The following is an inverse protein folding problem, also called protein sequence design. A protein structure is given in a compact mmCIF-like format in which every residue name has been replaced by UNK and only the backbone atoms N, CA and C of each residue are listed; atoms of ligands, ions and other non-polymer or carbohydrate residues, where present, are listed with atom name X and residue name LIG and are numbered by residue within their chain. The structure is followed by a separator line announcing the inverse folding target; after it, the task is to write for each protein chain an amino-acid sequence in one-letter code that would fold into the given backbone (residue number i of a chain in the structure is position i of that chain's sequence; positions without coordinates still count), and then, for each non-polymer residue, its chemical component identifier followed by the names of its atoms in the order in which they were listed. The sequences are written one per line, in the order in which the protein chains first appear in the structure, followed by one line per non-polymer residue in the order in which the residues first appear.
data_IF_176299276885
#
_entry.id   IF_176299276885
#
_cell.length_a   1.000
_cell.length_b   1.000
_cell.length_c   1.000
_cell.angle_alpha   90.00
_cell.angle_beta   90.00
_cell.angle_gamma   90.00
#
_symmetry.space_group_name_H-M   'P 1'
#
loop_
_entity.id
_entity.type
_entity.pdbx_description
1 polymer ?
#
# COMPACT_ATOMS: atom_id res chain seq x y z
N UNK A 1 35.77 -44.18 -1.96
CA UNK A 1 36.16 -43.20 -2.47
C UNK A 1 35.62 -41.97 -1.62
N UNK A 2 36.04 -41.47 -1.00
CA UNK A 2 35.96 -40.26 0.36
C UNK A 2 35.03 -39.20 -0.19
N UNK A 3 33.55 -39.33 0.50
CA UNK A 3 32.92 -38.25 0.22
C UNK A 3 33.48 -36.85 1.41
N UNK A 4 33.72 -35.71 1.11
CA UNK A 4 34.24 -34.70 1.80
C UNK A 4 32.37 -33.73 2.05
N UNK A 5 32.35 -33.82 3.30
CA UNK A 5 31.37 -33.24 3.89
C UNK A 5 32.24 -31.55 4.15
N UNK A 6 31.81 -30.70 4.19
CA UNK A 6 31.61 -29.13 3.88
C UNK A 6 30.86 -28.58 5.36
N UNK A 7 31.38 -28.39 6.11
CA UNK A 7 30.64 -28.37 7.48
C UNK A 7 30.05 -26.68 6.93
N UNK A 8 28.95 -26.36 7.54
CA UNK A 8 28.15 -24.96 7.68
C UNK A 8 29.21 -24.32 9.26
N UNK A 9 28.64 -23.16 8.40
CA UNK A 9 29.16 -22.26 9.57
C UNK A 9 28.54 -21.31 9.97
N UNK A 10 27.41 -22.00 10.95
CA UNK A 10 26.67 -20.59 11.38
C UNK A 10 27.43 -19.43 11.92
N UNK A 11 26.27 -18.00 12.04
CA UNK A 11 27.28 -17.12 13.00
C UNK A 11 26.17 -17.04 14.19
N UNK A 12 26.76 -17.31 15.51
CA UNK A 12 26.47 -16.90 16.35
C UNK A 12 26.29 -15.20 16.72
N UNK A 13 24.49 -15.44 16.95
CA UNK A 13 24.92 -13.69 17.64
C UNK A 13 24.18 -13.82 19.02
N UNK A 14 25.66 -13.20 19.60
CA UNK A 14 25.31 -12.87 21.03
C UNK A 14 24.27 -11.92 21.17
N UNK A 15 23.25 -12.16 21.81
CA UNK A 15 22.34 -11.12 22.47
C UNK A 15 22.85 -11.22 23.91
N UNK A 16 23.00 -9.69 23.71
CA UNK A 16 23.09 -8.67 25.19
C UNK A 16 22.07 -9.34 25.83
N UNK A 17 22.31 -9.60 27.16
CA UNK A 17 20.61 -9.48 27.95
C UNK A 17 20.67 -8.03 29.14
N UNK A 18 20.32 -7.54 28.38
CA UNK A 18 19.63 -6.67 29.29
C UNK A 18 18.13 -6.71 30.08
N UNK A 19 18.35 -7.28 30.94
CA UNK A 19 16.85 -7.28 32.07
C UNK A 19 15.97 -6.08 32.34
N UNK A 20 15.13 -6.34 31.12
CA UNK A 20 13.67 -5.24 31.72
C UNK A 20 12.80 -6.05 32.50
N UNK A 21 12.36 -5.52 33.43
CA UNK A 21 11.80 -6.28 34.08
C UNK A 21 10.42 -6.59 33.01
N UNK A 22 9.80 -7.82 33.25
CA UNK A 22 8.42 -8.04 33.39
C UNK A 22 7.13 -7.50 33.42
N UNK A 23 6.36 -7.05 32.80
CA UNK A 23 4.80 -6.19 33.33
C UNK A 23 4.24 -7.52 34.12
N UNK A 24 4.24 -7.20 35.49
CA UNK A 24 3.52 -7.85 36.36
C UNK A 24 2.25 -8.64 35.51
N UNK A 25 2.50 -9.89 35.18
CA UNK A 25 1.10 -10.71 34.65
C UNK A 25 -0.04 -10.36 35.71
N UNK A 26 -1.09 -9.30 35.45
CA UNK A 26 -2.43 -9.19 35.90
C UNK A 26 -2.97 -10.65 35.69
N UNK A 27 -3.48 -11.65 36.66
CA UNK A 27 -4.33 -12.85 36.39
C UNK A 27 -6.05 -12.67 36.32
N UNK A 28 -6.28 -11.87 34.99
CA UNK A 28 -7.73 -11.70 35.20
C UNK A 28 -8.67 -13.07 34.98
N UNK A 29 -9.47 -13.62 35.68
CA UNK A 29 -10.00 -14.75 35.81
C UNK A 29 -10.39 -15.13 34.15
N UNK A 30 -10.17 -16.04 33.98
CA UNK A 30 -10.57 -16.53 32.82
C UNK A 30 -12.07 -16.57 32.20
N UNK A 31 -12.68 -15.74 31.40
CA UNK A 31 -14.34 -16.15 31.36
C UNK A 31 -14.71 -17.59 30.98
N UNK A 32 -15.48 -17.74 31.70
CA UNK A 32 -16.70 -18.91 31.78
C UNK A 32 -16.31 -19.66 30.12
N UNK A 33 -16.39 -20.92 29.37
CA UNK A 33 -16.74 -21.27 28.79
C UNK A 33 -17.77 -21.13 28.04
N UNK A 34 -17.72 -20.02 26.96
CA UNK A 34 -19.30 -19.90 26.11
C UNK A 34 -19.64 -21.66 26.08
N UNK A 35 -21.12 -21.00 26.42
CA UNK A 35 -22.15 -22.64 25.88
C UNK A 35 -22.23 -22.16 24.72
N UNK A 36 -22.52 -23.55 23.83
CA UNK A 36 -22.64 -23.99 22.50
C UNK A 36 -23.68 -23.03 22.22
N UNK A 37 -24.94 -22.86 22.88
CA UNK A 37 -26.05 -21.81 22.84
C UNK A 37 -25.96 -20.33 22.85
N UNK A 38 -24.39 -19.79 23.20
CA UNK A 38 -23.97 -18.40 22.84
C UNK A 38 -23.10 -17.91 21.54
N UNK A 39 -22.36 -19.16 21.15
CA UNK A 39 -21.51 -19.47 19.81
C UNK A 39 -22.11 -18.03 19.16
N UNK A 40 -23.67 -18.36 18.62
CA UNK A 40 -23.95 -17.42 17.46
C UNK A 40 -24.64 -16.23 18.09
N UNK A 41 -24.72 -15.66 19.00
CA UNK A 41 -25.27 -14.61 19.63
C UNK A 41 -24.45 -13.92 20.59
N UNK A 42 -23.33 -14.63 21.23
CA UNK A 42 -22.24 -13.69 22.13
C UNK A 42 -21.53 -12.82 21.20
N UNK A 43 -21.15 -11.44 21.61
CA UNK A 43 -20.92 -10.43 20.97
C UNK A 43 -18.59 -10.49 21.18
N UNK A 44 -18.45 -9.88 20.37
CA UNK A 44 -16.66 -9.77 20.42
C UNK A 44 -16.42 -9.73 21.94
N UNK A 45 -16.36 -8.94 22.64
CA UNK A 45 -16.70 -8.28 23.88
C UNK A 45 -16.51 -9.29 25.24
N UNK A 46 -18.60 -10.38 24.73
CA UNK A 46 -18.09 -11.41 25.48
C UNK A 46 -17.43 -12.74 25.42
N UNK A 47 -17.13 -12.81 23.99
CA UNK A 47 -16.66 -14.10 23.33
C UNK A 47 -15.06 -14.28 23.69
N UNK A 48 -14.47 -12.98 23.43
CA UNK A 48 -12.77 -12.90 23.79
C UNK A 48 -12.64 -11.39 24.19
N UNK A 49 -12.45 -11.00 24.94
CA UNK A 49 -12.61 -9.60 25.73
C UNK A 49 -11.38 -9.25 25.58
N UNK A 50 -9.87 -9.77 25.04
CA UNK A 50 -9.00 -9.72 25.09
C UNK A 50 -8.49 -9.03 23.82
N UNK A 51 -9.42 -9.68 22.75
CA UNK A 51 -9.74 -9.23 21.01
C UNK A 51 -10.39 -7.57 21.00
N UNK A 52 -11.42 -7.60 21.74
CA UNK A 52 -12.29 -6.74 22.03
C UNK A 52 -11.43 -5.70 22.26
N UNK A 53 -10.52 -5.97 23.50
CA UNK A 53 -9.94 -4.59 24.29
C UNK A 53 -8.67 -4.14 22.68
N UNK A 54 -8.20 -4.90 22.10
CA UNK A 54 -7.15 -4.89 20.96
C UNK A 54 -8.00 -4.02 19.83
N UNK A 55 -8.84 -4.69 19.50
CA UNK A 55 -9.87 -3.23 18.17
C UNK A 55 -10.39 -2.04 19.20
N UNK A 56 -10.87 -1.96 20.09
CA UNK A 56 -10.76 -0.60 21.07
C UNK A 56 -9.81 0.38 21.34
N UNK A 57 -8.17 -0.34 21.01
CA UNK A 57 -7.53 0.47 21.34
C UNK A 57 -6.61 0.70 20.11
N UNK A 58 -7.05 0.36 19.10
CA UNK A 58 -6.52 0.29 17.65
C UNK A 58 -7.65 1.43 16.68
N UNK A 59 -9.20 1.11 17.10
CA UNK A 59 -9.87 2.55 17.15
C UNK A 59 -9.53 4.06 17.93
N UNK A 60 -8.96 3.42 18.87
CA UNK A 60 -8.47 5.01 19.82
C UNK A 60 -7.37 5.64 19.17
N UNK A 61 -6.26 4.81 18.91
CA UNK A 61 -5.42 5.10 18.28
C UNK A 61 -5.84 5.91 16.78
N UNK A 62 -6.31 5.19 15.84
CA UNK A 62 -6.89 5.86 14.36
C UNK A 62 -7.80 7.45 15.02
N UNK A 63 -8.24 7.20 15.92
CA UNK A 63 -9.41 8.35 16.34
C UNK A 63 -8.04 9.67 16.68
N UNK A 64 -7.11 9.17 17.27
CA UNK A 64 -6.26 10.55 17.89
C UNK A 64 -5.24 10.39 17.44
N UNK A 65 -4.64 9.88 16.61
CA UNK A 65 -3.46 10.03 15.41
C UNK A 65 -3.90 11.00 14.51
N UNK A 66 -2.61 11.25 13.90
CA UNK A 66 -3.06 11.34 12.04
C UNK A 66 -2.09 10.40 11.44
N UNK A 67 -2.77 10.12 10.59
CA UNK A 67 -2.47 9.00 9.80
C UNK A 67 -1.76 9.55 8.57
N UNK A 68 -0.73 9.63 8.23
CA UNK A 68 0.26 9.92 7.31
C UNK A 68 0.89 8.85 6.25
N UNK A 69 1.04 7.55 6.61
CA UNK A 69 1.19 5.97 5.91
C UNK A 69 0.72 6.46 4.54
N UNK A 70 1.59 6.42 3.59
CA UNK A 70 0.79 6.64 2.10
C UNK A 70 0.17 5.63 1.25
N UNK A 71 -0.07 4.46 2.18
CA UNK A 71 -0.54 3.33 1.76
C UNK A 71 -2.03 2.76 2.50
N UNK A 72 -2.08 3.28 3.58
CA UNK A 72 -2.98 3.74 4.40
C UNK A 72 -3.99 4.55 3.99
N UNK A 73 -5.49 3.77 4.70
CA UNK A 73 -6.56 4.73 4.04
C UNK A 73 -7.88 4.72 5.47
N UNK A 74 -9.12 4.80 5.35
CA UNK A 74 -10.26 5.09 6.41
C UNK A 74 -11.22 4.46 5.52
N UNK A 75 -11.94 3.17 5.87
CA UNK A 75 -12.71 2.58 4.81
C UNK A 75 -14.30 3.22 5.27
N UNK A 76 -15.35 3.23 4.72
CA UNK A 76 -16.55 3.21 5.20
C UNK A 76 -17.31 2.25 6.15
N UNK A 77 -18.38 2.58 7.28
CA UNK A 77 -18.82 1.56 8.17
C UNK A 77 -19.66 0.58 7.51
N UNK A 78 -20.00 0.86 5.80
CA UNK A 78 -20.90 0.26 4.92
C UNK A 78 -19.62 -0.97 4.14
N UNK A 79 -18.39 -0.81 4.31
CA UNK A 79 -16.64 -1.41 3.77
C UNK A 79 -16.65 -2.92 5.04
N UNK A 80 -16.82 -1.99 5.99
CA UNK A 80 -16.68 -3.03 7.83
C UNK A 80 -17.37 -4.08 7.73
N UNK A 81 -18.92 -3.45 7.60
CA UNK A 81 -20.04 -4.07 7.63
C UNK A 81 -20.21 -5.53 6.51
N UNK A 82 -19.84 -5.06 5.48
CA UNK A 82 -19.80 -6.32 4.17
C UNK A 82 -18.43 -7.11 4.58
N UNK A 83 -17.06 -6.52 5.39
CA UNK A 83 -16.28 -7.64 5.36
C UNK A 83 -16.96 -8.97 6.77
N UNK A 84 -17.00 -8.10 7.37
CA UNK A 84 -17.75 -9.03 8.71
C UNK A 84 -19.17 -9.77 8.59
N UNK A 85 -19.43 -9.61 7.33
CA UNK A 85 -20.72 -10.98 6.98
C UNK A 85 -20.58 -12.16 6.81
N UNK A 86 -21.71 -12.78 6.66
CA UNK A 86 -21.98 -14.19 6.76
C UNK A 86 -21.21 -14.59 5.35
N UNK A 87 -20.75 -14.08 4.73
CA UNK A 87 -20.21 -14.53 3.66
C UNK A 87 -19.10 -14.93 3.82
N UNK A 88 -18.36 -14.75 4.69
CA UNK A 88 -17.22 -15.47 5.28
C UNK A 88 -16.97 -17.13 5.49
N UNK A 89 -18.54 -17.74 5.55
CA UNK A 89 -18.51 -18.77 5.55
C UNK A 89 -18.64 -19.62 4.04
N UNK A 90 -18.92 -19.01 3.32
CA UNK A 90 -18.62 -19.39 2.02
C UNK A 90 -17.30 -20.09 1.05
N UNK A 91 -17.51 -21.02 0.87
CA UNK A 91 -16.57 -21.35 -0.26
C UNK A 91 -17.00 -21.47 -1.19
N UNK A 92 -15.77 -20.76 -2.51
CA UNK A 92 -16.41 -20.30 -3.84
C UNK A 92 -15.44 -20.28 -4.57
N UNK A 93 -14.55 -21.39 -5.19
CA UNK A 93 -13.70 -21.59 -6.08
C UNK A 93 -14.20 -22.04 -7.16
N UNK A 94 -13.61 -21.68 -8.22
CA UNK A 94 -14.52 -20.76 -9.87
C UNK A 94 -14.28 -19.89 -9.74
N UNK A 95 -15.39 -19.61 -11.08
CA UNK A 95 -15.61 -18.14 -11.51
C UNK A 95 -17.03 -17.88 -11.33
N UNK A 96 -17.92 -16.82 -10.79
CA UNK A 96 -19.58 -16.46 -11.32
C UNK A 96 -20.17 -17.56 -12.12
N UNK A 97 -21.05 -17.99 -11.62
CA UNK A 97 -21.78 -18.96 -12.89
C UNK A 97 -20.84 -20.79 -13.29
N UNK A 98 -19.59 -20.76 -12.55
CA UNK A 98 -18.63 -21.54 -12.99
C UNK A 98 -18.30 -21.62 -11.37
N UNK A 99 -18.91 -22.61 -10.61
CA UNK A 99 -18.16 -23.23 -9.82
C UNK A 99 -18.18 -24.18 -9.10
N UNK A 100 -17.22 -24.87 -8.33
CA UNK A 100 -16.77 -25.86 -7.97
C UNK A 100 -17.67 -26.59 -6.97
N UNK A 101 -18.50 -25.18 -6.13
CA UNK A 101 -19.44 -25.81 -4.83
C UNK A 101 -20.74 -25.20 -5.55
N UNK A 102 -21.67 -26.34 -4.93
CA UNK A 102 -23.26 -25.71 -4.84
C UNK A 102 -23.16 -24.30 -3.72
N UNK A 103 -24.52 -23.55 -3.51
CA UNK A 103 -24.96 -22.57 -2.87
C UNK A 103 -24.17 -21.48 -3.12
N UNK A 104 -24.18 -21.22 -4.32
CA UNK A 104 -23.14 -20.04 -4.74
C UNK A 104 -23.60 -18.82 -5.62
N UNK A 105 -24.95 -19.14 -5.72
CA UNK A 105 -26.03 -18.20 -6.07
C UNK A 105 -25.88 -16.64 -6.00
N UNK A 106 -25.62 -16.63 -4.54
CA UNK A 106 -25.80 -15.11 -3.86
C UNK A 106 -24.01 -14.16 -3.43
N UNK A 107 -23.12 -15.35 -3.50
CA UNK A 107 -22.04 -15.00 -4.03
C UNK A 107 -21.20 -14.54 -5.34
N UNK A 108 -22.02 -15.52 -6.00
CA UNK A 108 -21.63 -14.82 -7.55
C UNK A 108 -22.50 -13.57 -7.99
N UNK A 109 -23.82 -12.97 -7.47
CA UNK A 109 -23.98 -11.63 -7.55
C UNK A 109 -23.04 -10.85 -7.34
N UNK A 110 -22.66 -10.85 -5.61
CA UNK A 110 -21.57 -10.18 -5.27
C UNK A 110 -20.31 -9.97 -5.93
N UNK A 111 -19.83 -11.25 -6.82
CA UNK A 111 -18.67 -11.41 -7.26
C UNK A 111 -18.82 -10.09 -8.43
N UNK A 112 -20.28 -10.81 -9.47
CA UNK A 112 -20.64 -9.80 -10.34
C UNK A 112 -20.46 -8.81 -10.15
N UNK A 113 -20.98 -8.08 -9.32
CA UNK A 113 -20.98 -6.57 -9.17
C UNK A 113 -19.79 -6.06 -9.08
N UNK A 114 -18.98 -6.50 -8.03
CA UNK A 114 -17.77 -5.71 -7.80
C UNK A 114 -16.71 -6.21 -9.15
N UNK A 115 -17.31 -7.22 -10.42
CA UNK A 115 -16.48 -6.45 -11.56
C UNK A 115 -17.30 -5.85 -12.39
N UNK A 116 -18.37 -5.92 -12.77
CA UNK A 116 -19.12 -4.65 -13.18
C UNK A 116 -18.48 -3.17 -12.63
N UNK A 117 -18.75 -2.96 -11.46
CA UNK A 117 -17.99 -1.64 -10.64
C UNK A 117 -16.76 -1.35 -11.23
N UNK A 118 -16.13 -2.39 -11.21
CA UNK A 118 -14.44 -2.26 -11.12
C UNK A 118 -14.24 -1.83 -12.51
N UNK A 119 -15.11 -2.58 -13.46
CA UNK A 119 -14.48 -2.39 -14.82
C UNK A 119 -15.55 -1.44 -15.56
N UNK A 120 -16.29 -0.68 -15.01
CA UNK A 120 -16.65 0.71 -15.14
C UNK A 120 -16.30 1.90 -14.72
N UNK A 121 -15.35 1.28 -13.33
CA UNK A 121 -14.41 2.83 -12.66
C UNK A 121 -13.39 3.11 -13.44
N UNK A 122 -12.95 2.01 -14.07
CA UNK A 122 -11.46 1.98 -14.93
C UNK A 122 -11.39 1.80 -16.43
N UNK A 123 -12.55 1.93 -16.94
CA UNK A 123 -13.16 1.84 -18.33
C UNK A 123 -12.43 0.60 -19.10
N UNK A 124 -12.04 -0.77 -18.11
CA UNK A 124 -11.87 -1.57 -19.10
C UNK A 124 -12.66 -2.68 -19.54
N UNK A 125 -12.07 -3.69 -20.04
CA UNK A 125 -13.49 -4.63 -20.59
C UNK A 125 -13.48 -5.95 -19.53
N UNK A 126 -12.44 -6.78 -18.93
CA UNK A 126 -12.46 -7.21 -18.14
C UNK A 126 -11.42 -7.23 -16.80
N UNK A 127 -11.87 -8.41 -15.54
CA UNK A 127 -11.49 -7.83 -14.27
C UNK A 127 -11.22 -9.07 -13.46
N UNK A 128 -10.42 -9.05 -12.71
CA UNK A 128 -10.50 -10.39 -11.41
C UNK A 128 -10.07 -9.78 -10.53
N UNK A 129 -11.32 -10.00 -9.33
CA UNK A 129 -11.69 -9.53 -8.14
C UNK A 129 -11.49 -10.33 -7.08
N UNK A 130 -10.75 -11.46 -7.40
CA UNK A 130 -10.14 -12.48 -6.03
C UNK A 130 -9.39 -12.48 -5.80
N UNK A 131 -7.88 -11.42 -6.23
CA UNK A 131 -6.84 -11.56 -5.34
C UNK A 131 -6.81 -10.99 -4.13
N UNK A 132 -5.90 -12.16 -3.12
CA UNK A 132 -6.35 -11.69 -1.58
C UNK A 132 -5.38 -10.16 -1.49
N UNK A 133 -4.27 -10.02 -2.20
CA UNK A 133 -3.31 -8.65 -2.12
C UNK A 133 -3.04 -8.22 -3.54
N UNK A 134 -2.51 -7.17 -3.51
CA UNK A 134 -1.73 -6.72 -4.31
C UNK A 134 -0.36 -7.43 -4.79
N UNK A 135 0.40 -7.99 -3.98
CA UNK A 135 1.52 -9.07 -4.38
C UNK A 135 0.77 -10.34 -4.85
N UNK A 136 -0.55 -10.60 -4.52
CA UNK A 136 -1.02 -11.56 -4.71
C UNK A 136 -1.46 -11.71 -6.53
N UNK A 137 -1.67 -10.24 -6.57
CA UNK A 137 -2.44 -9.68 -8.09
C UNK A 137 -0.95 -10.07 -8.72
N UNK A 138 0.27 -9.23 -8.66
CA UNK A 138 1.40 -9.10 -9.20
C UNK A 138 2.07 -10.51 -9.30
N UNK A 139 1.98 -11.39 -8.07
CA UNK A 139 2.03 -12.93 -8.83
C UNK A 139 1.15 -13.39 -9.97
N UNK A 140 0.20 -13.73 -9.64
CA UNK A 140 -1.08 -13.92 -10.93
C UNK A 140 -0.95 -13.31 -12.32
N UNK A 141 -0.65 -12.09 -12.50
CA UNK A 141 0.10 -11.32 -13.59
C UNK A 141 0.75 -11.80 -14.17
N UNK A 142 1.89 -12.42 -13.59
CA UNK A 142 3.76 -12.60 -13.57
C UNK A 142 3.39 -14.17 -14.33
N UNK A 143 2.64 -14.92 -13.47
CA UNK A 143 1.98 -16.15 -13.83
C UNK A 143 1.57 -16.38 -14.84
N UNK A 144 1.18 -15.59 -15.92
CA UNK A 144 -0.06 -15.56 -16.77
C UNK A 144 0.56 -14.99 -17.84
N UNK A 145 1.80 -13.87 -17.65
CA UNK A 145 2.41 -13.29 -18.75
C UNK A 145 3.93 -13.81 -19.38
N UNK A 146 4.31 -14.86 -17.97
CA UNK A 146 5.98 -15.39 -18.01
C UNK A 146 6.00 -16.71 -17.33
N UNK A 147 7.35 -17.31 -17.71
CA UNK A 147 7.35 -18.62 -16.95
C UNK A 147 8.69 -18.14 -16.18
N UNK A 148 9.03 -19.22 -15.37
CA UNK A 148 10.27 -19.36 -13.72
C UNK A 148 11.17 -18.86 -15.19
N UNK A 149 12.10 -17.63 -14.65
CA UNK A 149 13.25 -17.13 -15.15
C UNK A 149 13.36 -16.75 -16.05
N UNK A 150 12.34 -16.33 -16.79
CA UNK A 150 11.85 -15.07 -17.70
C UNK A 150 12.20 -14.05 -17.05
N UNK A 151 12.88 -13.15 -18.00
CA UNK A 151 13.46 -11.41 -17.81
C UNK A 151 12.43 -10.61 -17.63
N UNK A 152 12.44 -9.63 -16.46
CA UNK A 152 11.46 -8.53 -16.60
C UNK A 152 12.26 -7.28 -16.41
N UNK A 153 11.16 -6.34 -16.52
CA UNK A 153 12.02 -4.74 -16.18
C UNK A 153 11.03 -4.57 -14.78
N UNK A 154 11.58 -3.64 -13.66
CA UNK A 154 10.66 -3.05 -12.83
C UNK A 154 11.57 -2.00 -12.07
N UNK A 155 10.95 -0.88 -11.42
CA UNK A 155 11.55 0.26 -10.54
C UNK A 155 12.32 0.18 -9.62
N UNK A 156 13.31 0.13 -9.39
CA UNK A 156 14.39 -0.77 -8.11
C UNK A 156 13.97 -0.03 -7.17
N UNK A 157 13.78 -0.64 -6.42
CA UNK A 157 13.48 -0.42 -4.72
C UNK A 157 13.56 0.78 -4.11
N UNK A 158 15.22 1.13 -4.37
CA UNK A 158 15.59 2.43 -3.50
C UNK A 158 15.18 3.44 -4.58
N UNK A 159 14.54 3.38 -5.42
CA UNK A 159 14.07 4.70 -6.47
C UNK A 159 12.59 4.98 -6.72
N UNK A 160 12.31 3.63 -5.48
CA UNK A 160 10.52 3.72 -5.09
C UNK A 160 9.84 2.78 -5.62
N UNK A 161 10.17 1.70 -6.29
CA UNK A 161 9.70 0.42 -6.73
C UNK A 161 8.74 -0.46 -5.57
N UNK A 162 8.05 -1.71 -5.73
CA UNK A 162 7.60 -2.82 -4.90
C UNK A 162 8.31 -3.86 -5.01
N UNK A 163 8.02 -4.17 -3.64
CA UNK A 163 9.21 -5.36 -3.45
C UNK A 163 8.49 -6.37 -4.25
N UNK A 164 7.40 -6.67 -5.12
CA UNK A 164 7.15 -7.27 -6.12
C UNK A 164 7.70 -7.31 -7.53
N UNK A 165 8.27 -5.98 -7.42
CA UNK A 165 9.20 -5.66 -8.80
C UNK A 165 10.61 -6.12 -8.83
N UNK A 166 11.03 -7.09 -8.21
CA UNK A 166 12.19 -7.62 -8.71
C UNK A 166 12.89 -7.59 -7.21
N UNK A 167 12.82 -7.52 -6.37
CA UNK A 167 13.49 -7.73 -4.78
C UNK A 167 14.02 -8.91 -4.49
N UNK A 168 14.96 -8.93 -4.37
CA UNK A 168 15.62 -10.68 -4.24
C UNK A 168 14.58 -11.50 -3.18
N UNK A 169 14.10 -10.46 -1.63
CA UNK A 169 13.73 -11.56 -1.09
C UNK A 169 11.64 -11.72 -1.27
N UNK A 170 11.74 -10.90 -2.50
CA UNK A 170 10.28 -11.09 -3.13
C UNK A 170 9.94 -12.75 -3.95
N UNK A 171 8.92 -13.47 -4.15
CA UNK A 171 8.83 -14.40 -5.37
C UNK A 171 9.02 -13.81 -6.45
N UNK A 172 8.88 -12.76 -6.84
CA UNK A 172 9.65 -12.03 -8.34
C UNK A 172 11.11 -11.84 -8.28
N UNK A 173 11.52 -11.81 -7.27
CA UNK A 173 13.38 -12.04 -7.66
C UNK A 173 13.96 -13.24 -7.31
N UNK A 174 13.16 -13.76 -6.90
CA UNK A 174 13.20 -15.77 -6.43
C UNK A 174 13.14 -16.69 -7.62
N UNK A 175 11.56 -15.92 -8.77
CA UNK A 175 11.54 -17.09 -9.80
C UNK A 175 11.57 -16.30 -10.90
N UNK A 176 12.05 -15.19 -10.94
CA UNK A 176 12.17 -14.47 -12.39
C UNK A 176 13.63 -13.45 -12.10
N UNK A 177 14.29 -13.34 -13.72
CA UNK A 177 15.08 -12.72 -13.97
C UNK A 177 15.25 -10.72 -13.58
N UNK A 178 15.00 -10.10 -12.54
CA UNK A 178 14.45 -8.56 -12.83
C UNK A 178 15.44 -7.80 -13.04
N UNK A 179 15.41 -7.04 -13.98
CA UNK A 179 16.22 -5.64 -14.46
C UNK A 179 16.06 -4.70 -13.91
N UNK A 180 16.43 -3.66 -13.15
CA UNK A 180 16.29 -2.49 -12.26
C UNK A 180 16.43 -1.59 -13.62
N UNK A 181 15.41 -0.83 -13.68
CA UNK A 181 15.31 0.74 -13.77
C UNK A 181 15.40 1.77 -12.93
N UNK A 182 16.31 2.97 -12.81
CA UNK A 182 16.06 4.09 -11.76
C UNK A 182 15.58 5.33 -12.23
N UNK A 183 15.90 6.21 -11.41
CA UNK A 183 15.88 7.53 -11.35
C UNK A 183 17.02 8.38 -11.89
N UNK A 184 16.55 9.54 -12.90
CA UNK A 184 17.64 10.40 -12.77
C UNK A 184 18.00 10.93 -11.48
N UNK A 185 19.39 11.12 -11.55
CA UNK A 185 20.29 11.97 -10.08
C UNK A 185 20.11 13.19 -10.00
N UNK A 186 20.01 14.11 -10.87
CA UNK A 186 19.42 15.19 -10.92
C UNK A 186 18.01 16.02 -10.62
N UNK A 187 17.02 15.63 -11.04
CA UNK A 187 15.48 15.49 -10.64
C UNK A 187 15.16 14.22 -9.83
N UNK A 188 15.45 13.07 -10.06
CA UNK A 188 15.04 12.36 -8.86
C UNK A 188 13.82 11.81 -9.97
N UNK A 189 13.37 11.55 -11.39
CA UNK A 189 12.91 11.53 -12.34
C UNK A 189 12.65 9.99 -13.04
N UNK A 190 12.11 9.45 -13.45
CA UNK A 190 12.30 7.94 -14.02
C UNK A 190 12.92 8.16 -15.26
N UNK A 191 13.88 7.90 -15.59
CA UNK A 191 14.27 7.86 -16.69
C UNK A 191 14.27 6.93 -18.38
N UNK A 192 13.83 7.95 -18.73
CA UNK A 192 12.86 6.83 -19.59
C UNK A 192 13.86 6.42 -20.73
N UNK A 193 14.93 7.12 -21.24
CA UNK A 193 15.50 6.83 -22.23
C UNK A 193 16.98 5.10 -21.25
N UNK A 194 17.54 5.28 -20.16
CA UNK A 194 17.22 4.19 -19.53
C UNK A 194 16.32 2.80 -19.85
N UNK A 195 15.37 3.56 -19.55
CA UNK A 195 14.21 1.91 -19.77
C UNK A 195 14.08 1.61 -20.99
N UNK A 196 14.08 2.59 -21.88
CA UNK A 196 14.53 2.01 -23.51
C UNK A 196 15.79 1.46 -24.00
N UNK A 197 16.83 1.66 -23.00
CA UNK A 197 18.41 1.45 -23.59
C UNK A 197 18.28 -0.38 -22.71
N UNK A 198 17.71 -0.58 -21.61
CA UNK A 198 17.71 -1.64 -20.79
C UNK A 198 16.84 -2.53 -21.68
N UNK A 199 15.36 -2.00 -21.57
CA UNK A 199 15.07 -2.82 -22.37
C UNK A 199 15.14 -3.61 -23.87
N UNK A 200 16.00 -3.09 -24.79
CA UNK A 200 16.57 -3.15 -25.91
C UNK A 200 18.00 -4.33 -25.56
N UNK A 201 18.47 -4.14 -24.94
CA UNK A 201 19.63 -4.52 -24.17
C UNK A 201 19.38 -6.18 -23.77
N UNK A 202 18.66 -6.50 -22.68
CA UNK A 202 17.80 -7.09 -22.09
C UNK A 202 16.54 -7.92 -22.50
N UNK A 203 15.50 -7.28 -23.54
CA UNK A 203 14.87 -7.92 -23.89
C UNK A 203 13.47 -8.39 -23.24
N UNK A 204 13.06 -8.07 -22.32
CA UNK A 204 12.33 -8.34 -20.81
C UNK A 204 11.19 -9.21 -22.06
N UNK A 205 10.06 -10.12 -21.42
CA UNK A 205 8.73 -10.05 -21.06
C UNK A 205 7.88 -9.53 -20.69
N UNK A 206 8.25 -8.77 -19.80
CA UNK A 206 7.62 -7.83 -18.83
C UNK A 206 8.27 -6.23 -18.46
N UNK A 207 7.65 -5.54 -18.92
CA UNK A 207 7.60 -4.03 -18.24
C UNK A 207 7.07 -3.63 -17.44
N UNK A 208 7.16 -3.34 -16.10
CA UNK A 208 6.27 -3.07 -15.00
C UNK A 208 6.48 -1.42 -14.94
N UNK A 209 5.34 -0.58 -15.13
CA UNK A 209 5.36 0.52 -14.64
C UNK A 209 4.41 0.75 -13.74
N UNK A 210 5.06 1.61 -12.33
CA UNK A 210 4.28 1.62 -11.04
C UNK A 210 5.29 1.77 -10.18
N UNK A 211 4.65 1.97 -9.09
CA UNK A 211 5.87 2.75 -7.69
C UNK A 211 4.99 2.58 -6.11
N UNK A 212 5.87 2.98 -5.46
CA UNK A 212 4.96 2.28 -3.76
C UNK A 212 5.62 3.99 -3.04
N UNK A 213 6.61 4.54 -3.96
CA UNK A 213 6.86 6.05 -2.77
C UNK A 213 7.78 6.70 -4.33
N UNK A 214 7.06 6.76 -5.71
CA UNK A 214 7.20 7.25 -6.53
C UNK A 214 6.31 8.65 -6.62
N UNK A 215 6.62 9.69 -6.29
CA UNK A 215 5.39 10.56 -6.52
C UNK A 215 5.31 11.64 -7.65
N UNK A 216 5.42 11.50 -8.72
CA UNK A 216 5.21 12.06 -10.04
C UNK A 216 4.92 10.98 -11.33
N UNK A 217 3.94 11.43 -11.71
CA UNK A 217 3.17 11.45 -12.82
C UNK A 217 4.23 10.13 -13.76
N UNK A 218 3.57 9.22 -13.94
CA UNK A 218 4.93 7.79 -15.32
C UNK A 218 3.82 8.22 -16.65
N UNK A 219 4.82 8.43 -17.89
CA UNK A 219 4.46 8.26 -18.88
C UNK A 219 3.72 6.92 -19.41
N UNK A 220 2.99 6.32 -18.92
CA UNK A 220 2.23 5.37 -19.47
C UNK A 220 2.47 4.91 -21.04
N UNK A 221 2.44 6.00 -21.84
CA UNK A 221 2.77 5.93 -23.54
C UNK A 221 3.99 5.59 -23.85
N UNK A 222 4.64 6.42 -23.13
CA UNK A 222 6.46 6.11 -23.43
C UNK A 222 7.02 4.61 -22.98
N UNK A 223 6.43 4.38 -21.78
CA UNK A 223 6.47 2.62 -21.42
C UNK A 223 5.91 2.05 -22.40
N UNK A 224 4.94 1.96 -23.24
CA UNK A 224 3.91 1.37 -23.55
C UNK A 224 4.91 1.15 -25.35
N UNK A 225 5.45 2.19 -25.93
CA UNK A 225 5.96 2.67 -26.97
C UNK A 225 7.44 1.50 -26.93
N UNK A 226 8.29 1.59 -25.89
CA UNK A 226 9.44 0.70 -25.30
C UNK A 226 9.41 -0.51 -25.45
N UNK A 227 7.43 -1.11 -24.44
CA UNK A 227 7.51 -1.99 -24.75
C UNK A 227 7.30 -2.99 -26.27
N UNK A 228 6.55 -2.78 -26.88
CA UNK A 228 6.13 -2.83 -28.26
C UNK A 228 7.63 -2.76 -29.12
N UNK A 229 8.58 -2.07 -28.75
CA UNK A 229 9.54 -2.04 -29.43
C UNK A 229 10.36 -3.70 -29.43
N UNK A 230 10.50 -4.03 -28.18
CA UNK A 230 11.06 -4.99 -27.31
C UNK A 230 10.29 -6.08 -27.65
N UNK A 231 8.97 -6.02 -27.77
CA UNK A 231 7.72 -7.33 -27.84
C UNK A 231 7.16 -7.98 -26.48
N UNK A 232 7.77 -6.85 -25.61
CA UNK A 232 7.28 -6.95 -24.10
C UNK A 232 6.03 -6.27 -23.82
N UNK A 233 5.76 -7.30 -22.24
CA UNK A 233 4.01 -6.67 -22.03
C UNK A 233 4.02 -5.95 -20.89
N UNK A 234 3.48 -4.67 -21.39
CA UNK A 234 3.33 -3.38 -20.49
C UNK A 234 2.52 -4.09 -19.47
N UNK A 235 2.90 -4.32 -18.00
CA UNK A 235 2.11 -4.37 -16.97
C UNK A 235 2.01 -3.06 -16.13
N UNK A 236 1.03 -2.15 -15.83
CA UNK A 236 1.52 -0.89 -14.89
C UNK A 236 0.16 -1.67 -13.14
N UNK A 237 1.32 -1.46 -12.44
CA UNK A 237 0.82 -1.60 -11.01
C UNK A 237 0.34 0.01 -10.15
N UNK A 238 -0.90 -0.16 -10.49
CA UNK A 238 -1.32 1.39 -10.16
C UNK A 238 -1.98 1.14 -8.60
N UNK A 239 -1.57 0.14 -7.90
CA UNK A 239 -1.84 0.12 -6.21
C UNK A 239 -1.98 1.63 -5.80
N UNK A 240 -1.05 2.38 -5.89
CA UNK A 240 -0.64 3.48 -4.97
C UNK A 240 -2.12 4.64 -5.20
N UNK A 241 -1.99 5.18 -6.72
CA UNK A 241 -2.40 5.70 -7.31
C UNK A 241 -4.08 5.30 -8.16
N UNK A 242 -4.37 4.08 -7.98
CA UNK A 242 -5.87 3.97 -8.57
C UNK A 242 -6.85 4.61 -7.69
N UNK A 243 -6.93 5.25 -7.00
CA UNK A 243 -8.47 6.23 -6.53
C UNK A 243 -7.47 7.06 -7.12
N UNK A 244 -6.51 8.09 -7.78
CA UNK A 244 -6.90 9.35 -8.26
C UNK A 244 -6.91 8.58 -9.81
N UNK A 245 -6.65 7.57 -10.31
CA UNK A 245 -7.03 7.13 -11.87
C UNK A 245 -8.45 7.61 -11.83
N UNK A 246 -9.17 6.50 -11.28
CA UNK A 246 -10.87 6.21 -10.38
C UNK A 246 -11.44 7.77 -10.08
N UNK A 247 -10.89 8.61 -9.77
CA UNK A 247 -10.71 10.51 -8.96
C UNK A 247 -10.99 11.01 -10.70
N UNK A 248 -10.71 10.67 -12.00
CA UNK A 248 -9.98 11.33 -13.12
C UNK A 248 -9.27 12.28 -13.32
N UNK A 249 -8.26 12.28 -11.81
CA UNK A 249 -6.99 13.23 -11.50
C UNK A 249 -5.42 12.69 -11.64
N UNK A 250 -5.39 11.55 -12.29
CA UNK A 250 -4.02 11.19 -12.72
C UNK A 250 -4.40 10.19 -13.43
N UNK A 251 -3.61 10.29 -15.25
CA UNK A 251 -3.64 9.30 -15.85
C UNK A 251 -4.02 8.11 -16.13
N UNK A 252 -5.01 7.56 -16.52
CA UNK A 252 -5.59 6.12 -16.41
C UNK A 252 -4.35 5.49 -17.30
N UNK A 253 -3.90 4.13 -17.28
CA UNK A 253 -3.23 3.23 -17.43
C UNK A 253 -3.92 2.30 -18.98
N UNK A 254 -5.29 2.58 -19.17
CA UNK A 254 -5.68 2.35 -20.47
C UNK A 254 -5.90 3.20 -21.25
N UNK A 255 -5.60 3.33 -22.55
CA UNK A 255 -5.16 2.07 -23.29
C UNK A 255 -4.27 1.18 -23.40
N UNK A 256 -2.84 1.86 -22.84
CA UNK A 256 -1.63 1.88 -23.08
C UNK A 256 -1.04 0.09 -22.44
N UNK A 257 -1.72 0.01 -21.29
CA UNK A 257 -1.40 -1.37 -20.56
C UNK A 257 -1.92 -2.41 -21.36
N UNK A 258 -1.29 -3.77 -21.25
CA UNK A 258 -1.66 -5.05 -21.45
C UNK A 258 -2.73 -5.37 -20.39
N UNK A 259 -1.84 -5.50 -19.27
CA UNK A 259 -2.50 -5.80 -17.88
C UNK A 259 -2.61 -4.62 -17.04
N UNK A 260 -3.12 -4.53 -16.15
CA UNK A 260 -3.24 -3.43 -14.97
C UNK A 260 -3.17 -4.53 -13.13
N UNK A 261 -2.43 -4.30 -13.05
CA UNK A 261 -2.71 -4.74 -11.14
C UNK A 261 -3.27 -3.26 -10.10
N UNK A 262 -4.24 -3.83 -8.75
CA UNK A 262 -3.84 -2.68 -8.07
C UNK A 262 -4.22 -3.53 -6.55
N UNK A 263 -4.15 -2.62 -5.75
CA UNK A 263 -5.01 -2.62 -4.50
C UNK A 263 -6.28 -2.03 -4.55
N UNK A 264 -7.27 -2.58 -3.57
CA UNK A 264 -8.42 -1.70 -3.53
C UNK A 264 -8.64 -0.74 -2.15
N UNK A 265 -6.90 -0.85 -1.11
CA UNK A 265 -7.22 -0.20 -0.08
C UNK A 265 -6.26 0.76 0.01
N UNK A 266 -5.43 1.57 -0.69
CA UNK A 266 -4.56 2.79 -0.66
C UNK A 266 -5.78 3.91 -1.32
N UNK A 267 -5.23 4.55 -1.98
CA UNK A 267 -6.12 5.88 -2.94
C UNK A 267 -7.12 5.21 -2.81
N UNK A 268 -7.51 4.00 -3.15
CA UNK A 268 -9.32 3.85 -4.01
C UNK A 268 -10.02 3.80 -2.32
N UNK A 269 -9.22 3.52 -1.15
CA UNK A 269 -10.68 3.47 -0.07
C UNK A 269 -11.48 2.56 0.48
N UNK A 270 -10.92 1.08 -0.77
CA UNK A 270 -11.65 0.13 -0.26
C UNK A 270 -10.98 -1.30 0.85
N UNK A 271 -11.55 -2.32 1.21
CA UNK A 271 -10.77 -3.27 2.25
C UNK A 271 -9.34 -3.87 1.56
N UNK A 272 -9.04 -4.42 1.90
CA UNK A 272 -7.12 -4.62 2.29
C UNK A 272 -7.63 -5.89 1.11
N UNK A 273 -7.09 -5.93 0.18
CA UNK A 273 -6.94 -7.07 -0.90
C UNK A 273 -6.54 -6.89 -2.43
N UNK A 274 -6.29 -7.53 -3.36
CA UNK A 274 -5.83 -6.80 -4.86
C UNK A 274 -7.25 -6.94 -6.05
N UNK A 275 -6.78 -6.30 -7.12
CA UNK A 275 -7.70 -6.90 -8.33
C UNK A 275 -6.55 -6.85 -9.13
N UNK A 276 -6.97 -7.65 -10.69
CA UNK A 276 -6.62 -7.40 -11.84
C UNK A 276 -7.18 -6.68 -13.25
N UNK A 277 -6.73 -6.07 -14.09
CA UNK A 277 -7.58 -5.45 -15.17
C UNK A 277 -6.99 -5.88 -16.29
N UNK A 278 -7.63 -5.87 -17.76
CA UNK A 278 -7.19 -6.37 -19.11
C UNK A 278 -8.17 -5.82 -19.73
N UNK A 279 -7.78 -5.35 -21.30
CA UNK A 279 -8.54 -5.00 -22.43
C UNK A 279 -8.35 -6.47 -23.32
N UNK A 280 -7.50 -7.30 -22.85
CA UNK A 280 -7.53 -8.66 -24.13
C UNK A 280 -8.06 -9.69 -23.74
N UNK A 281 -8.95 -10.18 -24.17
CA UNK A 281 -9.87 -11.63 -23.57
C UNK A 281 -8.58 -12.34 -23.43
N UNK A 282 -7.95 -12.98 -23.81
CA UNK A 282 -6.55 -14.12 -23.71
C UNK A 282 -6.02 -13.45 -22.52
N UNK A 283 -5.59 -12.47 -22.09
CA UNK A 283 -4.78 -11.86 -21.16
C UNK A 283 -6.18 -12.43 -19.84
N UNK A 284 -7.02 -12.07 -20.01
CA UNK A 284 -8.32 -12.18 -19.11
C UNK A 284 -8.36 -13.56 -18.83
N UNK A 285 -8.25 -14.81 -19.61
CA UNK A 285 -8.59 -16.18 -19.79
C UNK A 285 -7.24 -16.42 -18.88
N UNK A 286 -5.77 -16.33 -18.61
CA UNK A 286 -4.55 -16.57 -18.32
C UNK A 286 -4.41 -16.46 -16.95
N UNK A 287 -4.85 -15.14 -16.91
CA UNK A 287 -5.24 -14.74 -15.35
C UNK A 287 -6.04 -15.12 -14.47
N UNK A 288 -7.12 -15.36 -14.76
CA UNK A 288 -8.09 -15.88 -14.17
C UNK A 288 -7.27 -17.55 -14.11
N UNK A 289 -6.94 -17.92 -14.77
CA UNK A 289 -6.57 -19.46 -14.25
C UNK A 289 -4.47 -19.58 -13.33
N UNK A 290 -4.56 -18.71 -13.38
CA UNK A 290 -3.21 -17.82 -12.93
C UNK A 290 -3.89 -17.96 -11.50
N UNK A 291 -4.72 -17.06 -11.17
CA UNK A 291 -5.46 -16.49 -9.89
C UNK A 291 -5.72 -18.10 -9.08
N UNK A 292 -6.84 -18.26 -10.01
CA UNK A 292 -7.59 -19.97 -9.56
C UNK A 292 -7.28 -21.17 -10.89
N UNK A 293 -6.88 -21.95 -10.99
CA UNK A 293 -6.36 -22.59 -9.31
C UNK A 293 -4.82 -22.16 -9.04
N UNK A 294 -4.39 -21.74 -10.03
CA UNK A 294 -2.59 -21.12 -9.80
C UNK A 294 -1.93 -20.97 -8.78
N UNK A 295 -2.58 -19.91 -8.26
CA UNK A 295 -1.70 -19.46 -6.57
C UNK A 295 -2.55 -19.70 -5.65
N UNK A 296 -4.25 -19.27 -5.71
CA UNK A 296 -5.28 -19.25 -4.60
C UNK A 296 -6.55 -20.46 -4.98
N UNK A 297 -6.51 -20.81 -3.13
CA UNK A 297 -7.92 -21.85 -3.19
C UNK A 297 -9.19 -20.39 -3.83
N UNK A 298 -10.11 -20.72 -2.45
CA UNK A 298 -11.09 -20.24 -1.75
C UNK A 298 -11.38 -18.90 -1.98
N UNK A 299 -11.97 -18.11 -2.67
CA UNK A 299 -11.82 -16.49 -2.69
C UNK A 299 -12.36 -16.09 -1.37
N UNK A 300 -11.90 -15.06 -1.28
CA UNK A 300 -12.57 -14.44 0.01
C UNK A 300 -14.08 -13.44 -0.41
N UNK A 301 -15.01 -14.04 -0.08
CA UNK A 301 -16.10 -13.84 -0.78
C UNK A 301 -17.10 -12.38 0.39
N UNK A 302 -16.42 -12.20 1.15
CA UNK A 302 -16.54 -10.95 2.29
C UNK A 302 -15.92 -9.94 1.92
N UNK A 303 -14.79 -10.40 1.57
CA UNK A 303 -13.33 -9.04 0.65
C UNK A 303 -14.03 -8.68 -0.57
N UNK A 304 -14.50 -9.69 -1.20
CA UNK A 304 -15.06 -9.06 -2.48
C UNK A 304 -16.33 -8.22 -2.20
N UNK A 305 -17.08 -8.74 -1.97
CA UNK A 305 -18.22 -8.05 -1.41
C UNK A 305 -18.29 -6.43 -0.78
N UNK A 306 -17.14 -6.53 0.44
CA UNK A 306 -16.83 -5.24 0.55
C UNK A 306 -15.98 -4.37 -0.64
N UNK A 307 -14.90 -5.11 -1.57
CA UNK A 307 -14.49 -4.14 -2.78
C UNK A 307 -15.50 -3.82 -3.58
N UNK A 308 -16.95 -5.08 -3.93
CA UNK A 308 -18.02 -4.10 -4.41
C UNK A 308 -18.80 -2.87 -3.94
N UNK A 309 -18.55 -2.52 -2.61
CA UNK A 309 -19.03 -1.35 -1.89
C UNK A 309 -18.49 -0.51 -2.01
N UNK A 310 -16.59 -0.55 -1.60
CA UNK A 310 -15.86 0.49 -1.75
C UNK A 310 -15.89 0.82 -3.11
N UNK A 311 -16.03 0.50 -4.23
CA UNK A 311 -16.25 0.30 -5.80
C UNK A 311 -17.70 1.12 -6.42
N UNK A 312 -18.56 1.06 -5.48
CA UNK A 312 -19.78 1.68 -5.76
C UNK A 312 -19.46 2.89 -5.24
N UNK A 313 -18.75 3.09 -4.40
CA UNK A 313 -18.81 4.40 -3.42
C UNK A 313 -17.62 5.41 -4.74
N UNK A 314 -16.58 4.50 -4.82
CA UNK A 314 -15.98 5.34 -6.18
C UNK A 314 -16.21 6.05 -7.23
N UNK A 315 -17.55 4.86 -7.73
CA UNK A 315 -18.57 5.65 -8.44
C UNK A 315 -18.97 7.04 -8.78
N UNK A 316 -19.17 7.39 -7.13
CA UNK A 316 -19.75 8.42 -6.57
C UNK A 316 -19.32 10.20 -7.55
N UNK A 317 -19.98 11.53 -7.59
CA UNK A 317 -19.30 12.41 -7.86
C UNK A 317 -18.44 12.89 -6.83
N UNK A 318 -18.97 12.69 -5.35
CA UNK A 318 -18.48 12.53 -4.41
C UNK A 318 -16.62 12.44 -3.96
N UNK A 319 -16.69 11.23 -4.62
CA UNK A 319 -15.28 10.08 -5.00
C UNK A 319 -14.04 11.01 -5.86
N UNK A 320 -14.39 12.14 -7.02
CA UNK A 320 -13.48 12.28 -7.70
C UNK A 320 -13.59 13.94 -6.79
N UNK A 321 -14.42 14.68 -6.07
CA UNK A 321 -13.84 15.85 -4.90
C UNK A 321 -12.83 14.86 -4.33
N UNK A 322 -12.76 13.66 -3.48
CA UNK A 322 -12.07 13.20 -2.05
C UNK A 322 -10.53 13.19 -3.36
N UNK A 323 -10.81 12.49 -4.40
CA UNK A 323 -9.31 12.21 -5.12
C UNK A 323 -8.88 14.04 -5.31
N UNK A 324 -9.63 14.60 -5.68
CA UNK A 324 -8.96 16.49 -6.02
C UNK A 324 -8.21 16.90 -4.96
N UNK A 325 -8.66 16.65 -3.90
CA UNK A 325 -8.46 17.29 -2.49
C UNK A 325 -7.49 16.46 -2.04
N UNK A 326 -7.25 14.76 -2.01
CA UNK A 326 -5.87 14.43 -1.55
C UNK A 326 -4.71 15.01 -2.67
N UNK A 327 -4.88 15.46 -3.64
CA UNK A 327 -3.60 15.53 -4.07
C UNK A 327 -2.84 17.24 -3.95
N UNK A 328 -4.43 18.44 -3.49
CA UNK A 328 -4.23 19.19 -3.03
C UNK A 328 -3.48 19.32 -2.04
N UNK A 329 -4.32 18.29 -1.00
CA UNK A 329 -3.92 18.33 0.32
C UNK A 329 -1.87 17.92 0.29
N UNK A 330 -1.90 17.06 -0.57
CA UNK A 330 0.04 16.60 -1.10
C UNK A 330 0.62 17.85 -1.48
N UNK A 331 0.00 18.74 -2.41
CA UNK A 331 0.83 19.87 -2.39
C UNK A 331 1.37 20.75 -1.16
N UNK A 332 -0.28 20.77 -0.34
CA UNK A 332 -0.29 21.67 0.36
C UNK A 332 0.72 21.36 1.39
N UNK A 333 0.89 20.16 1.79
CA UNK A 333 2.10 19.38 2.94
C UNK A 333 3.25 19.54 2.37
N UNK A 334 3.50 19.05 1.27
CA UNK A 334 4.92 19.26 0.56
C UNK A 334 5.54 20.32 0.51
N UNK A 335 4.59 22.02 0.22
CA UNK A 335 5.11 23.31 0.31
C UNK A 335 5.11 23.70 1.56
N UNK A 336 4.21 23.34 2.57
CA UNK A 336 4.74 23.84 4.31
C UNK A 336 5.87 23.11 4.12
N UNK A 337 6.08 22.11 4.00
CA UNK A 337 8.19 21.12 4.91
C UNK A 337 9.01 22.09 4.07
N UNK A 338 8.49 22.47 2.65
CA UNK A 338 9.79 23.19 1.99
C UNK A 338 10.04 24.55 2.79
N UNK A 339 8.85 25.11 2.65
CA UNK A 339 8.97 26.17 3.47
C UNK A 339 9.77 26.46 4.65
N UNK A 340 9.91 25.58 5.43
CA UNK A 340 10.02 25.38 6.63
C UNK A 340 11.80 24.47 6.60
N UNK A 341 12.20 24.43 4.96
CA UNK A 341 13.99 24.07 4.94
C UNK A 341 14.01 22.69 4.86
N UNK A 342 12.69 22.05 4.53
CA UNK A 342 13.41 20.28 3.97
C UNK A 342 12.72 20.32 2.85
N UNK A 343 13.60 19.32 2.27
CA UNK A 343 13.60 19.10 1.01
C UNK A 343 12.61 17.99 0.55
N UNK A 344 12.08 18.47 -0.90
CA UNK A 344 10.81 17.28 -1.34
C UNK A 344 11.41 16.74 -2.12
N UNK A 345 11.76 15.23 -2.17
CA UNK A 345 12.45 14.36 -3.45
C UNK A 345 11.77 15.12 -4.59
N UNK A 346 12.63 14.93 -5.56
CA UNK A 346 11.87 15.55 -7.41
C UNK A 346 11.31 16.80 -7.22
N UNK A 347 11.30 17.29 -6.02
CA UNK A 347 11.07 19.31 -5.92
C UNK A 347 9.15 18.92 -5.39
N UNK A 348 9.03 17.98 -5.51
CA UNK A 348 7.45 17.97 -4.98
C UNK A 348 6.32 16.57 -5.32
N UNK A 349 5.14 17.01 -5.39
CA UNK A 349 4.50 15.62 -5.86
C UNK A 349 3.54 16.45 -6.92
N UNK A 350 3.22 14.79 -7.53
CA UNK A 350 1.67 14.91 -8.38
C UNK A 350 1.12 14.15 -8.45
N UNK A 351 0.80 13.05 -7.18
CA UNK A 351 0.05 12.28 -6.41
C UNK A 351 -0.56 12.50 -5.16
N UNK A 352 -0.37 11.56 -4.71
CA UNK A 352 -1.05 11.42 -3.06
C UNK A 352 -0.11 11.57 -1.78
N UNK A 353 1.41 11.51 -2.27
CA UNK A 353 2.86 10.36 -1.48
C UNK A 353 3.51 12.15 -2.52
N UNK A 354 4.63 11.90 -0.82
CA UNK A 354 5.92 12.45 -0.75
C UNK A 354 7.06 11.93 -0.40
N UNK A 355 8.02 11.59 -0.57
CA UNK A 355 9.14 11.78 -0.19
C UNK A 355 10.20 12.88 0.70
N UNK A 356 9.92 12.82 1.53
CA UNK A 356 10.70 14.16 2.96
C UNK A 356 12.68 13.70 2.95
N UNK A 357 13.44 14.11 2.39
CA UNK A 357 14.69 14.08 2.54
C UNK A 357 14.99 15.12 3.68
N UNK A 358 15.53 14.22 5.09
CA UNK A 358 15.54 14.84 6.55
C UNK A 358 17.41 15.19 6.21
N UNK A 359 18.18 14.92 5.50
CA UNK A 359 19.60 15.55 5.72
C UNK A 359 19.55 16.88 5.80
N UNK A 360 18.97 18.03 5.44
CA UNK A 360 19.16 19.11 5.63
C UNK A 360 18.91 19.27 6.97
N UNK A 361 18.41 18.96 7.51
CA UNK A 361 18.30 18.69 9.29
C UNK A 361 19.21 18.03 10.39
N UNK A 362 19.83 17.38 9.34
CA UNK A 362 21.07 16.10 9.94
C UNK A 362 20.21 15.13 10.93
N UNK A 363 19.07 14.68 9.78
CA UNK A 363 18.43 13.56 10.45
C UNK A 363 17.89 12.60 9.75
N UNK A 364 17.80 11.08 10.51
CA UNK A 364 17.43 10.20 9.50
C UNK A 364 16.31 9.55 9.84
N UNK A 365 15.56 9.11 9.04
CA UNK A 365 14.45 8.16 9.00
C UNK A 365 13.69 7.62 10.33
N UNK A 366 14.68 6.93 10.49
CA UNK A 366 14.39 6.08 11.50
C UNK A 366 14.31 6.96 13.19
N UNK A 367 14.99 7.57 13.32
CA UNK A 367 14.70 8.78 14.66
C UNK A 367 13.82 9.72 14.61
N UNK A 368 13.09 10.21 13.10
CA UNK A 368 12.00 10.86 12.34
C UNK A 368 11.11 10.43 12.96
N UNK A 369 10.76 9.03 12.28
CA UNK A 369 10.11 8.36 12.53
C UNK A 369 9.08 7.74 14.10
N UNK A 370 10.79 7.94 14.50
CA UNK A 370 10.26 7.64 16.14
C UNK A 370 9.94 8.72 16.77
N UNK A 371 9.90 9.75 16.40
CA UNK A 371 9.74 11.16 17.33
C UNK A 371 8.53 11.76 16.85
N UNK A 372 8.42 11.40 15.54
CA UNK A 372 6.71 11.82 15.10
C UNK A 372 5.62 11.06 15.81
N UNK A 373 6.15 9.47 15.44
CA UNK A 373 5.23 8.20 16.14
C UNK A 373 4.75 9.21 17.60
N UNK A 374 5.93 9.20 18.54
CA UNK A 374 5.32 9.91 20.05
C UNK A 374 4.55 10.93 19.89
N UNK A 375 4.89 12.05 19.00
CA UNK A 375 3.77 13.03 18.92
C UNK A 375 2.57 12.93 18.25
N UNK A 376 2.29 11.61 17.75
CA UNK A 376 1.01 10.73 17.23
C UNK A 376 0.52 11.23 15.88
N UNK A 377 2.07 11.63 15.26
CA UNK A 377 2.34 12.12 13.75
C UNK A 377 2.72 10.68 13.27
N UNK A 378 1.89 9.71 12.73
CA UNK A 378 1.82 8.30 12.22
C UNK A 378 2.84 8.32 10.72
N UNK A 379 4.01 7.69 10.27
CA UNK A 379 4.39 8.31 8.44
C UNK A 379 5.08 6.28 8.70
N UNK A 380 6.12 6.85 7.94
CA UNK A 380 7.04 5.41 7.70
C UNK A 380 8.20 6.22 7.39
N UNK A 381 9.76 5.60 7.85
CA UNK A 381 11.57 5.85 7.75
C UNK A 381 11.08 5.69 6.17
N UNK A 382 11.70 6.07 4.96
CA UNK A 382 11.60 5.50 3.81
C UNK A 382 13.42 6.02 2.86
N UNK A 383 13.40 5.11 2.47
CA UNK A 383 15.27 5.69 1.64
C UNK A 383 14.74 6.32 0.15
N UNK A 384 15.72 7.46 0.72
CA UNK A 384 15.09 8.62 -0.70
C UNK A 384 16.40 7.94 -1.56
N UNK A 385 16.11 8.48 -3.29
CA UNK A 385 16.72 7.86 -4.37
C UNK A 385 18.54 7.95 -3.96
N UNK A 386 19.16 7.00 -4.27
CA UNK A 386 20.70 7.34 -3.62
C UNK A 386 21.02 7.73 -2.01
N UNK A 387 20.83 6.90 -1.52
CA UNK A 387 20.46 6.98 -0.20
C UNK A 387 22.06 6.21 -0.06
N UNK A 388 22.74 7.47 1.11
CA UNK A 388 23.82 6.79 1.75
C UNK A 388 23.34 6.21 3.02
N UNK A 389 22.45 6.03 3.16
CA UNK A 389 22.04 5.19 4.69
C UNK A 389 21.34 4.07 4.29
N UNK A 390 21.97 2.85 5.29
CA UNK A 390 21.30 1.49 5.22
C UNK A 390 19.92 1.47 5.45
N UNK A 391 18.77 0.38 4.44
CA UNK A 391 17.73 0.65 4.35
C UNK A 391 17.08 0.52 5.97
N UNK A 392 17.77 0.39 6.82
CA UNK A 392 17.14 -0.41 8.64
C UNK A 392 17.04 1.21 8.72
N UNK A 393 17.68 2.59 8.80
CA UNK A 393 18.10 3.87 9.25
C UNK A 393 17.36 5.11 8.28
N UNK A 394 17.51 4.48 6.86
CA UNK A 394 17.45 5.62 5.93
C UNK A 394 17.48 7.17 6.39
N UNK A 395 17.17 7.74 5.07
CA UNK A 395 17.93 9.60 5.18
C UNK A 395 16.30 10.18 4.90
N UNK A 396 15.03 9.29 4.59
CA UNK A 396 14.01 9.91 4.54
C UNK A 396 12.69 9.37 5.38
N UNK A 397 11.80 10.27 5.19
CA UNK A 397 10.32 9.45 5.51
C UNK A 397 9.62 9.71 4.22
N UNK A 398 8.22 8.80 4.15
CA UNK A 398 7.56 8.80 3.24
C UNK A 398 6.19 9.44 4.05
N UNK A 399 5.47 10.35 3.44
CA UNK A 399 3.99 11.00 3.99
C UNK A 399 3.32 10.77 2.91
N UNK A 400 1.53 10.80 2.72
CA UNK A 400 0.66 10.16 2.33
C UNK A 400 -0.73 11.32 2.97
N UNK A 401 -1.37 12.12 1.91
CA UNK A 401 -2.57 12.10 2.34
C UNK A 401 -4.08 11.94 2.27
N UNK A 402 -4.14 10.35 1.77
CA UNK A 402 -5.47 10.15 1.28
C UNK A 402 -6.12 9.56 3.12
N UNK A 403 -5.82 9.34 3.89
CA UNK A 403 -6.61 8.60 5.22
C UNK A 403 -6.86 10.12 5.74
N UNK A 404 -5.89 11.06 5.80
CA UNK A 404 -6.36 12.65 6.44
C UNK A 404 -7.56 13.38 5.66
N UNK A 405 -7.73 13.07 4.17
CA UNK A 405 -8.88 13.89 3.33
C UNK A 405 -9.78 12.74 3.69
N UNK A 406 -9.76 11.50 3.54
CA UNK A 406 -10.75 10.90 3.76
C UNK A 406 -11.69 10.86 5.22
N UNK A 407 -10.64 11.86 6.30
CA UNK A 407 -10.95 12.22 7.52
C UNK A 407 -12.13 13.53 7.60
N UNK A 408 -11.39 14.08 6.05
CA UNK A 408 -12.26 15.39 6.29
C UNK A 408 -11.14 16.47 6.19
N UNK A 409 -9.91 16.57 6.57
CA UNK A 409 -8.60 17.38 6.19
C UNK A 409 -8.79 18.17 4.86
N UNK A 410 -8.76 19.34 4.83
CA UNK A 410 -8.50 20.42 4.00
C UNK A 410 -6.84 20.78 4.10
N UNK A 411 -6.78 21.66 2.98
CA UNK A 411 -5.35 22.17 2.80
C UNK A 411 -4.90 22.81 4.22
N UNK A 412 -5.63 23.71 4.62
CA UNK A 412 -5.62 24.46 6.16
C UNK A 412 -4.55 23.59 6.89
N UNK A 413 -5.38 22.41 7.28
CA UNK A 413 -4.95 21.02 8.09
C UNK A 413 -3.54 20.73 7.62
N UNK A 414 -3.83 20.10 6.51
CA UNK A 414 -2.66 19.27 5.92
C UNK A 414 -1.17 20.88 5.94
N UNK A 415 -1.29 22.28 6.15
CA UNK A 415 -0.02 22.94 6.46
C UNK A 415 -0.34 23.19 7.92
N UNK A 416 -0.75 23.24 9.33
CA UNK A 416 -0.97 22.68 9.96
C UNK A 416 -0.44 21.54 10.42
N UNK A 417 -0.58 20.48 9.92
CA UNK A 417 0.42 18.93 9.87
C UNK A 417 1.88 19.74 9.18
N UNK A 418 2.18 19.94 8.33
CA UNK A 418 3.37 20.68 8.13
C UNK A 418 4.41 20.95 9.18
N UNK A 419 3.82 22.05 9.91
CA UNK A 419 4.70 22.76 10.45
C UNK A 419 4.48 22.02 11.85
N UNK A 420 3.24 21.14 12.39
CA UNK A 420 3.54 20.40 13.49
C UNK A 420 4.82 18.81 13.26
N UNK A 421 4.87 18.75 12.03
CA UNK A 421 6.25 17.88 11.49
C UNK A 421 7.46 18.72 11.63
N UNK A 422 7.43 19.99 11.20
CA UNK A 422 8.99 20.64 11.33
C UNK A 422 8.91 20.85 12.88
N UNK A 423 8.22 21.32 13.71
CA UNK A 423 8.28 21.87 15.53
C UNK A 423 9.18 20.88 15.84
N UNK A 424 8.56 19.22 15.61
CA UNK A 424 9.27 18.14 16.60
C UNK A 424 10.71 17.94 15.25
N UNK A 425 10.76 17.39 14.42
CA UNK A 425 12.31 17.57 13.73
C UNK A 425 13.33 18.76 13.86
N UNK A 426 12.66 19.77 14.41
CA UNK A 426 13.38 20.78 14.67
C UNK A 426 13.76 20.94 16.51
N UNK A 427 12.92 20.15 16.93
CA UNK A 427 13.54 19.80 18.55
C UNK A 427 14.37 19.06 18.36
N UNK A 428 14.54 17.72 17.37
CA UNK A 428 15.16 16.74 17.45
C UNK A 428 16.36 17.35 16.71
N UNK A 429 16.81 17.71 15.66
CA UNK A 429 17.83 18.36 15.36
C UNK A 429 18.38 19.13 16.39
N UNK A 430 18.32 20.43 17.14
CA UNK A 430 18.71 20.95 18.27
C UNK A 430 19.24 20.25 18.96
N UNK A 431 18.42 19.31 19.66
CA UNK A 431 18.43 18.54 20.96
C UNK A 431 19.30 17.38 20.98
N UNK A 432 19.33 16.42 19.46
CA UNK A 432 19.71 15.03 19.64
C UNK A 432 18.46 14.41 19.88
N UNK A 433 18.75 12.66 19.76
CA UNK A 433 18.52 11.61 20.22
C UNK A 433 17.20 11.83 21.41
N UNK A 434 17.23 12.47 22.46
CA UNK A 434 16.90 12.56 23.63
C UNK A 434 16.31 13.97 23.69
N UNK A 435 15.85 14.55 22.55
CA UNK A 435 14.66 15.32 22.28
C UNK A 435 13.52 15.64 23.50
N UNK A 436 13.51 16.80 23.85
CA UNK A 436 12.47 17.40 24.83
C UNK A 436 10.99 16.70 24.27
N UNK A 437 11.14 15.68 25.45
CA UNK A 437 9.89 14.94 26.00
C UNK A 437 8.60 15.83 25.92
N UNK A 438 8.98 17.63 26.18
CA UNK A 438 8.08 18.12 26.42
C UNK A 438 7.41 18.81 24.64
N UNK A 439 8.54 19.15 23.76
CA UNK A 439 7.75 18.91 22.85
C UNK A 439 6.91 18.56 21.77
N UNK A 440 7.07 17.02 22.08
CA UNK A 440 6.45 15.82 21.31
C UNK A 440 4.96 16.07 22.60
N UNK A 441 5.04 15.86 23.08
CA UNK A 441 3.74 15.91 24.78
C UNK A 441 3.18 17.36 23.97
N UNK A 442 3.89 18.31 23.43
CA UNK A 442 2.98 20.06 22.92
C UNK A 442 2.20 19.08 21.48
N UNK A 443 2.97 18.77 20.98
CA UNK A 443 2.43 18.61 19.32
C UNK A 443 1.58 18.08 19.65
N UNK A 444 1.62 16.42 20.72
CA UNK A 444 0.33 15.67 20.65
C UNK A 444 -0.44 16.44 20.93
N UNK A 445 -0.46 17.25 21.95
CA UNK A 445 -1.74 17.91 22.58
C UNK A 445 -2.26 18.71 21.40
N UNK A 446 -1.82 19.00 20.53
CA UNK A 446 -2.56 20.36 19.25
C UNK A 446 -3.10 19.06 17.78
N UNK A 447 -1.84 17.60 17.92
CA UNK A 447 -3.08 16.85 16.88
C UNK A 447 -3.79 16.32 17.55
N UNK A 448 -4.01 15.96 19.04
CA UNK A 448 -5.41 15.57 19.75
C UNK A 448 -6.51 16.56 19.40
N UNK A 449 -6.24 17.91 19.30
CA UNK A 449 -7.16 19.13 18.91
C UNK A 449 -7.24 19.04 17.60
N UNK A 450 -6.99 18.81 17.18
CA UNK A 450 -6.57 18.80 15.50
C UNK A 450 -7.43 17.99 15.05
N UNK A 451 -7.61 16.58 15.02
CA UNK A 451 -8.02 15.32 14.93
C UNK A 451 -9.61 15.28 15.79
N UNK A 452 -10.09 15.78 16.82
CA UNK A 452 -10.94 15.82 17.25
C UNK A 452 -11.96 17.19 16.90
N UNK A 453 -11.77 17.47 15.52
CA UNK A 453 -12.26 18.80 14.77
C UNK A 453 -12.69 17.46 13.61
N UNK A 454 -12.39 16.51 13.88
CA UNK A 454 -12.90 15.41 12.25
C UNK A 454 -13.25 13.73 13.14
N UNK A 455 -14.43 13.41 13.60
CA UNK A 455 -14.63 12.43 14.26
C UNK A 455 -14.59 11.23 12.96
N UNK A 456 -13.91 10.47 13.40
CA UNK A 456 -14.13 8.98 12.46
C UNK A 456 -14.69 8.27 13.07
N UNK A 457 -15.92 7.07 12.87
CA UNK A 457 -17.07 6.29 13.32
C UNK A 457 -17.51 5.95 14.62
#
# INVERSE_FOLDING_TARGET
MQLHRTQAVEPSLEVSSDKKSAPTKMTRPSPAPATEATLFTARLAESDPEIADVVRRELERQRDEIELIASENIVSAAVLEAQGSVLTNKYAEGLPGRRYYGGCEFVDIAETVAIERVTRLFGCKFANVQPHSGASANAAAFMALMAPGDTFMGLSLPAGGHLTHGSPVSMSGRWFKPVAYSVRRDDHRIDVDEVARLAREHRPKVIIAGGSAYPRIIDFRAFRAIADEVGAKLLVDMAHFAGLVAGGVHPSPFPHAHVVTSTAHKTLRGPRSGFILSNDEEFARKINAAVFPGLQGGPLMHVIAAKAVAFGEALRPSFKVYARNVIANAKALAESLKSNGLDIVSGGTDTHLMLVDLRPKRLTGKVAEAALGRAHITCNKNGIPFDPEKPAVTSGVRLGTPAGTTRGFGIGEFQEIGELIVEVLDALSSKGVEADASVEAAVRAKVKQLVGRFPIY
#
